data_IF_537991037735
#
_entry.id   IF_537991037735
#
_cell.length_a   1.000
_cell.length_b   1.000
_cell.length_c   1.000
_cell.angle_alpha   90.00
_cell.angle_beta   90.00
_cell.angle_gamma   90.00
#
_symmetry.space_group_name_H-M   'P 1'
#
loop_
_entity.id
_entity.type
_entity.pdbx_description
1 polymer ?
#
# COMPACT_ATOMS: atom_id res chain seq x y z
N UNK A 1 10.45 15.65 -12.40
CA UNK A 1 11.78 15.95 -11.70
C UNK A 1 12.93 16.86 -11.69
N UNK A 2 13.33 16.69 -12.92
CA UNK A 2 14.74 17.99 -12.74
C UNK A 2 14.12 19.39 -11.97
N UNK A 3 13.30 20.10 -12.63
CA UNK A 3 12.78 21.21 -12.40
C UNK A 3 12.50 21.04 -10.84
N UNK A 4 11.89 19.86 -10.13
CA UNK A 4 11.61 19.55 -8.52
C UNK A 4 12.89 20.09 -7.95
N UNK A 5 13.35 19.00 -8.34
CA UNK A 5 14.96 18.70 -7.86
C UNK A 5 15.92 20.02 -7.70
N UNK A 6 15.88 20.83 -8.77
CA UNK A 6 16.26 21.93 -9.20
C UNK A 6 15.85 23.39 -7.88
N UNK A 7 14.27 23.25 -7.87
CA UNK A 7 13.82 23.97 -6.95
C UNK A 7 13.99 23.69 -5.27
N UNK A 8 14.07 22.59 -5.42
CA UNK A 8 13.80 22.55 -3.89
C UNK A 8 15.61 21.50 -3.28
N UNK A 9 16.26 22.22 -4.02
CA UNK A 9 17.89 21.52 -3.72
C UNK A 9 18.17 22.30 -2.01
N UNK A 10 17.78 23.23 -2.16
CA UNK A 10 18.44 24.32 -1.09
C UNK A 10 17.76 23.82 0.38
N UNK A 11 16.13 22.85 0.02
CA UNK A 11 15.08 22.55 0.93
C UNK A 11 15.67 21.23 1.56
N UNK A 12 16.74 20.52 0.85
CA UNK A 12 17.25 19.17 1.48
C UNK A 12 15.85 17.83 1.20
N UNK A 13 15.05 18.03 -0.44
CA UNK A 13 14.16 17.45 -0.74
C UNK A 13 15.07 17.16 -2.13
N UNK A 14 14.67 15.74 -1.98
CA UNK A 14 14.68 15.43 -3.24
C UNK A 14 13.94 14.54 -3.91
N UNK A 15 13.25 14.08 -4.97
CA UNK A 15 12.41 13.81 -6.23
C UNK A 15 13.33 12.34 -6.86
N UNK A 16 13.04 10.95 -6.37
CA UNK A 16 13.71 10.05 -7.40
C UNK A 16 12.30 9.38 -7.64
N UNK A 17 12.65 8.62 -9.39
CA UNK A 17 11.46 7.77 -9.91
C UNK A 17 12.49 6.17 -9.66
N UNK A 18 11.70 4.85 -9.47
CA UNK A 18 11.90 3.44 -9.48
C UNK A 18 11.94 3.26 -11.41
N UNK A 19 12.75 2.51 -11.71
CA UNK A 19 12.65 1.75 -13.00
C UNK A 19 11.17 1.60 -13.50
N UNK A 20 10.28 1.16 -12.90
CA UNK A 20 8.68 0.95 -12.44
C UNK A 20 8.28 2.61 -12.94
N UNK A 21 8.82 3.72 -12.66
CA UNK A 21 8.17 4.77 -12.49
C UNK A 21 7.22 5.29 -11.08
N UNK A 22 7.74 4.64 -10.24
CA UNK A 22 7.47 4.88 -8.84
C UNK A 22 7.89 6.08 -8.94
N UNK A 23 7.61 6.89 -7.98
CA UNK A 23 8.07 8.43 -7.09
C UNK A 23 8.47 8.39 -5.79
N UNK A 24 9.15 8.87 -5.40
CA UNK A 24 9.64 8.97 -4.01
C UNK A 24 10.20 10.53 -3.80
N UNK A 25 10.19 10.76 -2.23
CA UNK A 25 10.76 12.00 -1.68
C UNK A 25 11.68 11.28 -1.06
N UNK A 26 12.66 11.78 -1.16
CA UNK A 26 13.92 11.92 0.41
C UNK A 26 14.47 13.05 0.40
N UNK A 27 14.03 12.76 2.35
CA UNK A 27 14.09 14.09 3.11
C UNK A 27 15.52 14.18 3.81
N UNK A 28 16.13 15.14 3.83
CA UNK A 28 17.13 15.17 4.64
C UNK A 28 17.21 15.06 6.25
N UNK A 29 15.95 15.74 6.69
CA UNK A 29 15.49 15.48 7.63
C UNK A 29 14.15 14.59 7.98
N UNK A 30 14.15 13.69 8.56
CA UNK A 30 12.50 13.05 8.65
C UNK A 30 11.61 13.68 9.24
N UNK A 31 10.32 14.03 8.29
CA UNK A 31 9.32 15.13 9.04
C UNK A 31 8.28 14.67 10.08
N UNK A 32 8.02 15.24 10.59
CA UNK A 32 6.69 14.57 11.94
C UNK A 32 5.13 15.01 11.04
N UNK A 33 5.01 14.28 10.41
CA UNK A 33 3.48 14.12 9.54
C UNK A 33 2.75 12.90 10.11
N UNK A 34 1.60 13.04 10.05
CA UNK A 34 0.94 12.15 9.19
C UNK A 34 0.47 12.78 7.57
N UNK A 35 -0.22 11.40 7.21
CA UNK A 35 -0.13 12.06 5.90
C UNK A 35 -1.58 10.74 5.11
N UNK A 36 -1.84 10.95 4.44
CA UNK A 36 -2.92 10.26 3.95
C UNK A 36 -2.06 9.31 2.32
N UNK A 37 -2.28 8.18 1.96
CA UNK A 37 -1.90 7.72 0.88
C UNK A 37 -3.20 8.56 -0.37
N UNK A 38 -2.69 8.86 -1.93
CA UNK A 38 -3.39 9.04 -2.81
C UNK A 38 -4.64 8.42 -2.75
N UNK A 39 -4.68 6.91 -2.72
CA UNK A 39 -5.89 5.95 -3.01
C UNK A 39 -6.85 6.72 -1.71
N UNK A 40 -6.72 7.33 -0.58
CA UNK A 40 -7.65 8.01 0.39
C UNK A 40 -8.12 9.24 -0.10
N UNK A 41 -7.37 9.69 -1.00
CA UNK A 41 -7.86 11.42 -1.19
C UNK A 41 -8.47 11.41 -2.85
N UNK A 42 -8.12 10.53 -3.20
CA UNK A 42 -8.96 10.57 -5.16
C UNK A 42 -10.21 10.72 -4.95
N UNK A 43 -10.25 11.51 -5.87
CA UNK A 43 -12.01 11.81 -5.99
C UNK A 43 -12.86 12.36 -4.55
N UNK A 44 -12.05 13.14 -3.95
CA UNK A 44 -12.82 13.88 -2.33
C UNK A 44 -12.18 15.12 -2.37
N UNK A 45 -12.72 15.77 -1.44
CA UNK A 45 -11.99 17.33 -1.03
C UNK A 45 -10.97 16.76 -0.54
N UNK A 46 -9.91 17.97 -0.31
CA UNK A 46 -8.95 17.40 0.10
C UNK A 46 -8.72 18.17 1.52
N UNK A 47 -9.66 18.68 1.85
CA UNK A 47 -10.00 19.34 3.64
C UNK A 47 -10.02 18.19 4.51
N UNK A 48 -9.47 18.39 5.28
CA UNK A 48 -9.00 17.55 6.52
C UNK A 48 -8.14 16.41 5.93
N UNK A 49 -8.11 15.79 4.93
CA UNK A 49 -6.85 14.76 4.25
C UNK A 49 -5.71 15.97 4.10
N UNK A 50 -5.38 16.96 4.07
CA UNK A 50 -4.00 17.46 4.29
C UNK A 50 -2.90 16.77 5.09
N UNK A 51 -1.63 16.68 4.68
CA UNK A 51 -0.88 16.84 5.80
C UNK A 51 -1.27 17.56 7.41
N UNK A 52 -1.07 16.55 8.02
CA UNK A 52 -1.03 16.87 9.72
C UNK A 52 0.16 16.72 10.63
N UNK A 53 0.17 17.24 11.70
CA UNK A 53 1.62 16.80 12.25
C UNK A 53 2.25 18.37 12.63
N UNK A 54 3.56 17.99 13.44
CA UNK A 54 4.08 19.34 13.78
C UNK A 54 4.84 20.37 12.57
N UNK A 55 5.19 19.64 11.43
CA UNK A 55 5.54 19.92 10.52
C UNK A 55 4.60 20.64 9.38
N UNK A 56 3.48 20.14 9.94
CA UNK A 56 1.90 20.50 9.25
C UNK A 56 1.85 21.68 8.32
N UNK A 57 2.61 23.10 8.58
CA UNK A 57 2.73 24.35 8.34
C UNK A 57 3.28 24.24 6.95
N UNK A 58 5.02 24.19 6.65
CA UNK A 58 6.12 23.11 6.10
C UNK A 58 5.39 22.81 5.17
N UNK A 59 4.86 21.52 5.09
CA UNK A 59 4.33 20.84 4.09
C UNK A 59 2.80 21.10 3.36
N UNK A 60 2.27 21.49 3.97
CA UNK A 60 1.25 22.75 3.01
C UNK A 60 1.79 23.49 2.20
N UNK A 61 2.89 24.18 2.73
CA UNK A 61 3.63 25.14 1.53
C UNK A 61 4.05 24.52 0.48
N UNK A 62 4.89 23.52 0.97
CA UNK A 62 5.69 22.40 -0.26
C UNK A 62 4.52 22.08 -1.40
N UNK A 63 3.17 21.20 -0.75
CA UNK A 63 2.25 20.87 -1.55
C UNK A 63 1.61 22.37 -2.69
N UNK A 64 1.50 23.57 -1.92
CA UNK A 64 1.28 24.27 -2.63
C UNK A 64 2.35 24.98 -3.80
N UNK A 65 3.67 25.27 -3.16
CA UNK A 65 4.70 25.50 -4.33
C UNK A 65 5.02 24.67 -5.09
N UNK A 66 4.56 23.33 -4.55
CA UNK A 66 4.63 22.00 -6.00
C UNK A 66 3.48 22.55 -7.33
N UNK A 67 2.37 22.38 -6.61
CA UNK A 67 1.38 23.08 -7.81
C UNK A 67 1.69 24.20 -8.37
N UNK A 68 2.30 25.19 -8.09
CA UNK A 68 2.82 26.16 -8.80
C UNK A 68 4.15 26.15 -9.19
N UNK A 69 4.95 25.36 -9.20
CA UNK A 69 5.88 24.81 -10.12
C UNK A 69 5.37 24.05 -11.47
N UNK A 70 4.30 23.59 -10.46
CA UNK A 70 3.61 22.14 -11.85
C UNK A 70 3.22 22.82 -12.86
N UNK A 71 2.34 24.36 -12.11
CA UNK A 71 1.41 25.29 -13.42
C UNK A 71 2.45 25.58 -14.72
N UNK A 72 3.95 25.76 -14.07
CA UNK A 72 4.88 26.42 -14.76
C UNK A 72 5.58 25.69 -16.10
N UNK A 73 5.17 24.19 -15.80
CA UNK A 73 5.93 22.85 -16.60
C UNK A 73 5.65 22.95 -18.36
N UNK A 74 6.64 23.13 -19.05
CA UNK A 74 6.50 23.31 -20.46
C UNK A 74 5.56 21.85 -21.03
N UNK A 75 5.72 20.67 -20.52
CA UNK A 75 5.03 19.38 -20.26
C UNK A 75 3.81 19.76 -20.13
N UNK A 76 2.98 20.57 -19.73
CA UNK A 76 1.65 20.98 -19.35
C UNK A 76 1.14 21.34 -20.96
N UNK A 77 1.65 22.25 -21.65
CA UNK A 77 1.74 22.48 -22.56
C UNK A 77 1.01 21.47 -23.88
N UNK A 78 2.20 20.68 -23.36
CA UNK A 78 2.06 19.09 -24.40
C UNK A 78 0.83 18.53 -24.20
N UNK A 79 0.74 18.37 -23.10
CA UNK A 79 -0.41 17.69 -22.62
C UNK A 79 -1.99 18.26 -23.20
N UNK A 80 -1.48 19.78 -22.83
CA UNK A 80 -2.72 20.47 -23.29
C UNK A 80 -3.38 20.26 -24.86
N UNK A 81 -2.37 20.64 -25.43
CA UNK A 81 -2.77 20.45 -27.42
C UNK A 81 -2.69 18.65 -27.72
N UNK A 82 -2.23 18.08 -26.66
CA UNK A 82 -2.81 16.59 -26.84
C UNK A 82 -4.32 16.12 -26.36
N UNK A 83 -4.68 17.12 -25.52
CA UNK A 83 -6.18 17.31 -25.04
C UNK A 83 -5.92 16.17 -23.73
N UNK A 84 -4.75 16.02 -22.78
CA UNK A 84 -4.70 15.18 -22.04
C UNK A 84 -4.70 16.32 -20.89
N UNK A 85 -5.24 15.84 -19.10
CA UNK A 85 -4.94 16.63 -18.13
C UNK A 85 -3.29 16.80 -17.86
N UNK A 86 -3.73 18.43 -17.33
CA UNK A 86 -2.06 18.56 -16.85
C UNK A 86 -1.76 18.23 -15.31
N UNK A 87 -0.81 18.33 -15.28
CA UNK A 87 -0.04 17.94 -14.08
C UNK A 87 -0.20 19.28 -13.03
N UNK A 88 -1.25 18.54 -12.00
CA UNK A 88 -1.85 19.81 -11.57
C UNK A 88 -0.93 19.79 -10.31
N UNK A 89 0.14 18.96 -9.81
CA UNK A 89 0.95 18.65 -8.05
C UNK A 89 1.30 17.29 -8.54
N UNK A 90 2.20 17.40 -6.55
CA UNK A 90 2.25 15.99 -6.38
C UNK A 90 1.75 15.71 -4.96
N UNK A 91 0.98 14.90 -4.78
CA UNK A 91 0.45 14.19 -3.46
C UNK A 91 1.98 13.76 -2.14
N UNK A 92 2.12 14.20 -1.50
CA UNK A 92 3.32 13.75 -0.94
C UNK A 92 2.48 12.37 0.61
N UNK A 93 2.53 11.63 0.62
CA UNK A 93 1.76 10.20 1.61
C UNK A 93 3.01 9.28 1.59
N UNK A 94 2.80 8.63 2.89
CA UNK A 94 3.76 7.79 3.50
C UNK A 94 4.67 8.45 4.24
N UNK A 95 5.79 8.00 3.86
CA UNK A 95 6.89 8.28 5.00
C UNK A 95 7.47 6.66 5.70
N UNK A 96 8.98 7.37 6.19
CA UNK A 96 9.34 5.52 7.03
C UNK A 96 11.34 6.18 6.58
N UNK A 97 12.06 4.97 7.64
CA UNK A 97 13.03 4.66 7.00
C UNK A 97 13.23 3.36 6.75
N UNK A 98 14.21 3.16 6.11
CA UNK A 98 14.66 1.74 5.11
C UNK A 98 14.81 0.44 6.85
N UNK A 99 13.57 -0.29 7.39
CA UNK A 99 14.08 -1.23 8.69
C UNK A 99 15.22 -2.32 8.69
N UNK A 100 15.48 -2.14 10.02
CA UNK A 100 16.59 -3.14 9.83
C UNK A 100 16.30 -4.76 9.63
N UNK A 101 17.38 -4.92 9.15
CA UNK A 101 16.93 -6.31 8.58
C UNK A 101 16.30 -7.95 9.95
N UNK A 102 15.41 -7.95 9.64
CA UNK A 102 14.68 -8.79 10.54
C UNK A 102 14.38 -10.22 10.24
N UNK A 103 14.23 -10.96 11.38
CA UNK A 103 13.57 -12.47 10.56
C UNK A 103 12.35 -12.38 10.40
N UNK A 104 12.06 -13.69 9.29
CA UNK A 104 10.55 -13.37 8.55
C UNK A 104 10.27 -14.84 8.46
N UNK A 105 8.62 -15.17 8.05
CA UNK A 105 8.64 -16.51 8.04
C UNK A 105 7.83 -16.73 6.48
N UNK A 106 8.21 -16.00 5.95
CA UNK A 106 7.14 -15.68 4.14
C UNK A 106 8.93 -16.28 3.31
N UNK A 107 8.82 -17.45 3.05
CA UNK A 107 9.56 -18.23 2.20
C UNK A 107 9.03 -17.58 0.47
N UNK A 108 8.10 -17.25 0.37
CA UNK A 108 7.70 -17.26 -0.97
C UNK A 108 6.56 -16.37 -0.88
N UNK A 109 6.88 -14.94 -1.76
CA UNK A 109 5.74 -14.07 -2.43
C UNK A 109 4.75 -14.31 -3.97
N UNK A 110 3.59 -14.43 -3.29
CA UNK A 110 2.95 -15.02 -4.62
C UNK A 110 2.42 -13.53 -5.41
N UNK A 111 2.39 -13.47 -6.51
CA UNK A 111 2.04 -12.09 -7.07
C UNK A 111 3.59 -10.71 -7.36
N UNK A 112 2.88 -9.68 -7.31
CA UNK A 112 3.79 -8.46 -7.97
C UNK A 112 3.86 -7.33 -6.99
N UNK A 113 3.83 -7.39 -5.55
CA UNK A 113 3.94 -6.39 -4.82
C UNK A 113 5.28 -5.63 -4.22
N UNK A 114 5.35 -5.16 -4.55
CA UNK A 114 6.90 -4.28 -4.69
C UNK A 114 7.20 -4.30 -2.91
N UNK A 115 6.43 -4.05 -2.31
CA UNK A 115 6.62 -3.76 -0.80
C UNK A 115 7.08 -5.23 -0.18
N UNK A 116 6.02 -5.84 -0.66
CA UNK A 116 5.91 -7.18 0.41
C UNK A 116 7.50 -8.14 -0.36
N UNK A 117 8.11 -8.00 -2.11
CA UNK A 117 9.27 -8.58 -2.39
C UNK A 117 10.58 -7.39 -1.57
N UNK A 118 10.13 -6.11 -1.50
CA UNK A 118 11.38 -5.63 -0.72
C UNK A 118 11.61 -6.02 0.69
N UNK A 119 10.28 -6.13 1.22
CA UNK A 119 10.17 -6.91 3.12
C UNK A 119 11.31 -7.81 2.55
N UNK A 120 10.81 -8.92 2.23
CA UNK A 120 11.30 -10.00 2.12
C UNK A 120 12.70 -10.39 1.43
N UNK A 121 13.19 -9.50 1.29
CA UNK A 121 14.91 -8.98 0.65
C UNK A 121 15.46 -8.99 1.76
N UNK A 122 14.99 -7.99 2.52
CA UNK A 122 15.70 -7.10 4.22
C UNK A 122 15.33 -8.69 4.67
N UNK A 123 14.73 -9.77 4.97
CA UNK A 123 14.79 -10.78 5.91
C UNK A 123 16.35 -11.80 5.69
N UNK A 124 16.84 -11.83 6.89
CA UNK A 124 17.79 -12.24 7.09
C UNK A 124 17.98 -13.83 7.37
N UNK A 125 16.20 -14.50 7.10
CA UNK A 125 16.51 -16.04 7.62
C UNK A 125 15.62 -16.39 6.08
N UNK A 126 15.25 -17.36 5.46
CA UNK A 126 14.19 -18.47 5.07
C UNK A 126 13.20 -18.64 5.92
N UNK A 127 11.60 -18.22 5.68
CA UNK A 127 10.85 -19.21 5.98
C UNK A 127 10.27 -20.12 5.58
N UNK A 128 8.87 -20.56 5.90
CA UNK A 128 8.16 -22.03 5.38
C UNK A 128 7.15 -21.42 4.78
N UNK A 129 6.65 -20.05 4.91
CA UNK A 129 5.20 -19.78 4.91
C UNK A 129 5.20 -18.82 3.25
N UNK A 130 3.94 -19.05 2.64
CA UNK A 130 3.33 -18.08 1.38
C UNK A 130 2.82 -16.88 1.53
N UNK A 131 3.13 -16.08 1.10
CA UNK A 131 2.11 -14.65 1.54
C UNK A 131 1.83 -14.15 -0.12
N UNK A 132 0.74 -13.99 -0.70
CA UNK A 132 -0.20 -13.68 -1.55
C UNK A 132 -0.72 -12.55 -0.80
N UNK A 133 -0.37 -11.74 -2.15
CA UNK A 133 -0.62 -10.10 -2.03
C UNK A 133 -1.79 -9.47 -3.27
N UNK A 134 -2.78 -9.27 -3.18
CA UNK A 134 -3.90 -8.72 -3.58
C UNK A 134 -4.39 -7.42 -4.02
N UNK A 135 -3.57 -6.86 -4.70
CA UNK A 135 -3.68 -5.23 -4.58
C UNK A 135 -4.73 -5.05 -6.14
N UNK A 136 -4.78 -6.04 -6.82
CA UNK A 136 -5.88 -5.81 -8.08
C UNK A 136 -7.13 -5.24 -7.89
N UNK A 137 -7.84 -6.15 -6.99
CA UNK A 137 -8.76 -5.45 -6.52
C UNK A 137 -9.35 -3.89 -5.92
N UNK A 138 -8.00 -3.81 -4.92
CA UNK A 138 -8.23 -2.32 -4.30
C UNK A 138 -8.01 -1.15 -5.81
N UNK A 139 -7.20 -1.48 -6.92
CA UNK A 139 -6.97 -0.97 -7.82
C UNK A 139 -8.14 -0.19 -8.69
N UNK A 140 -8.72 -1.37 -9.25
CA UNK A 140 -9.86 -1.64 -9.83
C UNK A 140 -10.74 -1.23 -8.75
N UNK A 141 -11.13 -0.90 -7.67
CA UNK A 141 -11.85 0.42 -7.05
C UNK A 141 -11.93 1.79 -7.48
N UNK A 142 -10.23 2.04 -7.07
CA UNK A 142 -9.65 3.03 -7.11
C UNK A 142 -9.56 4.00 -8.55
N UNK A 143 -9.96 2.77 -9.76
CA UNK A 143 -10.00 3.60 -10.77
C UNK A 143 -11.62 3.77 -11.22
N UNK A 144 -12.35 3.13 -9.98
CA UNK A 144 -14.06 2.77 -10.06
C UNK A 144 -14.43 2.22 -11.49
N UNK A 145 -13.45 1.34 -11.85
CA UNK A 145 -13.72 0.02 -12.95
C UNK A 145 -14.60 -1.09 -12.38
N UNK A 146 -15.82 -0.97 -11.96
CA UNK A 146 -17.18 -1.82 -11.37
C UNK A 146 -17.18 -3.76 -12.14
N UNK A 147 -16.45 -3.17 -13.41
CA UNK A 147 -16.48 -4.72 -14.18
C UNK A 147 -15.47 -5.34 -13.90
N UNK A 148 -13.57 -4.60 -13.61
CA UNK A 148 -13.20 -5.03 -13.01
C UNK A 148 -12.75 -5.39 -11.53
N UNK A 149 -13.64 -4.77 -11.18
CA UNK A 149 -13.45 -5.01 -9.51
C UNK A 149 -14.50 -6.54 -9.02
N UNK A 150 -15.36 -6.62 -9.79
CA UNK A 150 -16.54 -7.90 -9.94
C UNK A 150 -15.42 -9.13 -10.22
N UNK A 151 -14.44 -8.80 -11.34
CA UNK A 151 -13.99 -10.11 -12.03
C UNK A 151 -12.88 -10.44 -10.78
N UNK A 152 -11.75 -9.38 -10.65
CA UNK A 152 -10.68 -9.59 -9.55
C UNK A 152 -11.43 -10.60 -7.85
N UNK A 153 -13.12 -10.10 -7.85
CA UNK A 153 -13.87 -10.29 -6.10
C UNK A 153 -13.81 -12.15 -6.92
N UNK A 154 -14.16 -12.50 -7.70
CA UNK A 154 -14.69 -13.57 -8.21
C UNK A 154 -12.81 -14.64 -8.52
N UNK A 155 -12.31 -13.73 -8.91
CA UNK A 155 -10.77 -14.61 -8.74
C UNK A 155 -10.42 -14.84 -7.27
N UNK A 156 -10.76 -14.23 -6.50
CA UNK A 156 -9.67 -13.95 -4.97
C UNK A 156 -11.02 -15.08 -4.14
N UNK A 157 -12.71 -14.95 -4.98
CA UNK A 157 -13.07 -16.38 -4.19
C UNK A 157 -13.17 -17.63 -4.84
N UNK A 158 -12.16 -18.18 -5.98
CA UNK A 158 -12.25 -18.97 -6.68
C UNK A 158 -10.85 -19.48 -6.38
N UNK A 159 -9.50 -18.64 -6.22
CA UNK A 159 -8.39 -19.15 -5.69
C UNK A 159 -8.38 -19.41 -3.77
N UNK A 160 -9.70 -18.61 -3.01
CA UNK A 160 -9.41 -19.23 -1.66
C UNK A 160 -10.37 -20.75 -1.58
N UNK A 161 -11.41 -20.68 -2.46
CA UNK A 161 -12.01 -21.69 -2.75
C UNK A 161 -10.77 -23.46 -2.62
N UNK A 162 -10.05 -22.67 -3.33
CA UNK A 162 -8.92 -23.80 -4.06
C UNK A 162 -7.95 -23.96 -2.74
N UNK A 163 -7.52 -22.87 -2.31
CA UNK A 163 -6.56 -23.46 -1.14
C UNK A 163 -7.34 -23.77 0.19
N UNK A 164 -8.47 -23.89 0.54
CA UNK A 164 -9.30 -24.38 1.43
C UNK A 164 -9.73 -25.62 1.02
N UNK A 165 -9.63 -26.18 -0.25
CA UNK A 165 -9.70 -27.33 -0.64
C UNK A 165 -8.34 -28.58 -0.28
N UNK A 166 -7.31 -27.62 -0.40
CA UNK A 166 -5.71 -28.52 -0.20
C UNK A 166 -5.74 -28.27 1.03
N UNK A 167 -6.72 -28.30 1.89
CA UNK A 167 -6.58 -28.27 3.41
C UNK A 167 -4.99 -26.96 4.32
N UNK A 168 -4.90 -26.20 3.31
CA UNK A 168 -3.70 -25.53 3.64
C UNK A 168 -4.24 -24.47 4.61
N UNK A 169 -3.55 -24.25 6.14
CA UNK A 169 -3.78 -23.35 6.83
C UNK A 169 -3.85 -21.63 6.44
N UNK A 170 -4.83 -21.29 6.11
CA UNK A 170 -4.94 -19.41 5.63
C UNK A 170 -4.90 -18.48 6.79
N UNK A 171 -4.29 -17.66 6.36
CA UNK A 171 -4.56 -16.03 7.54
C UNK A 171 -5.16 -15.22 6.39
N UNK A 172 -6.00 -14.54 6.28
CA UNK A 172 -6.45 -13.55 5.82
C UNK A 172 -6.48 -12.20 6.42
N UNK A 173 -5.76 -11.37 5.79
CA UNK A 173 -5.01 -10.07 6.46
C UNK A 173 -6.07 -9.05 5.82
N UNK A 174 -7.12 -8.50 6.52
CA UNK A 174 -8.05 -7.39 5.87
C UNK A 174 -7.67 -6.31 5.75
N UNK A 175 -6.35 -5.71 6.58
CA UNK A 175 -5.35 -4.64 6.38
C UNK A 175 -6.06 -3.51 7.23
N UNK A 176 -7.15 -4.02 8.07
CA UNK A 176 -7.55 -3.11 9.13
C UNK A 176 -7.32 -3.89 10.43
N UNK A 177 -6.39 -4.08 10.76
CA UNK A 177 -5.95 -5.09 11.73
C UNK A 177 -6.50 -6.41 12.06
N UNK A 178 -7.78 -6.87 11.26
CA UNK A 178 -8.19 -8.13 11.69
C UNK A 178 -7.89 -9.24 10.54
N UNK A 179 -7.28 -10.26 11.29
CA UNK A 179 -6.82 -11.32 10.88
C UNK A 179 -7.70 -12.64 11.11
N UNK A 180 -8.31 -13.00 9.95
CA UNK A 180 -9.28 -14.72 9.53
C UNK A 180 -8.49 -15.62 9.44
N UNK A 181 -8.83 -16.48 10.10
CA UNK A 181 -7.88 -18.30 10.13
C UNK A 181 -8.91 -18.97 9.78
N UNK A 182 -8.57 -19.44 8.82
CA UNK A 182 -9.10 -21.03 8.77
C UNK A 182 -7.90 -22.24 8.29
N UNK A 183 -8.35 -23.23 9.11
CA UNK A 183 -7.55 -24.92 9.30
C UNK A 183 -8.60 -25.40 8.32
N UNK A 184 -7.87 -26.62 8.48
CA UNK A 184 -8.07 -28.05 7.69
C UNK A 184 -9.34 -28.70 8.66
N UNK A 185 -9.90 -28.72 9.48
CA UNK A 185 -10.63 -28.72 10.69
C UNK A 185 -12.25 -27.91 9.78
N UNK A 186 -11.99 -26.89 9.36
CA UNK A 186 -13.18 -25.73 8.68
C UNK A 186 -13.16 -26.34 7.61
N UNK A 187 -11.99 -26.63 6.54
CA UNK A 187 -12.81 -27.31 5.19
C UNK A 187 -13.79 -28.35 5.01
N UNK A 188 -14.01 -29.29 5.72
CA UNK A 188 -14.36 -30.49 6.32
C UNK A 188 -15.96 -30.23 6.12
N UNK A 189 -16.07 -28.91 6.57
CA UNK A 189 -17.62 -28.12 6.68
C UNK A 189 -17.86 -27.15 5.59
N UNK A 190 -16.88 -27.06 4.65
CA UNK A 190 -17.44 -26.34 3.56
C UNK A 190 -17.57 -26.74 2.46
N UNK A 191 -17.21 -28.36 2.46
CA UNK A 191 -17.31 -29.22 1.66
C UNK A 191 -19.28 -30.24 1.85
N UNK A 192 -19.16 -29.96 2.35
CA UNK A 192 -20.28 -30.57 3.12
C UNK A 192 -21.53 -29.32 2.80
N UNK A 193 -21.44 -27.98 2.85
CA UNK A 193 -22.63 -26.84 2.09
C UNK A 193 -20.99 -25.80 1.76
N UNK A 194 -22.02 -25.35 0.60
CA UNK A 194 -20.93 -24.07 0.27
C UNK A 194 -21.45 -22.47 0.64
N UNK A 195 -21.56 -22.21 1.81
CA UNK A 195 -21.75 -21.18 2.31
C UNK A 195 -20.89 -19.97 2.14
N UNK A 196 -21.28 -18.84 2.56
CA UNK A 196 -20.40 -17.64 2.53
C UNK A 196 -18.99 -18.02 3.25
N UNK A 197 -17.70 -17.24 3.16
CA UNK A 197 -16.89 -17.93 3.46
C UNK A 197 -16.27 -17.03 4.72
N UNK A 198 -17.35 -16.06 5.13
CA UNK A 198 -17.48 -15.47 6.77
C UNK A 198 -17.88 -16.42 7.80
N UNK A 199 -18.80 -17.64 7.12
CA UNK A 199 -19.41 -18.43 8.05
C UNK A 199 -18.36 -19.63 8.69
N UNK A 200 -16.70 -19.74 8.38
CA UNK A 200 -15.77 -20.86 8.51
C UNK A 200 -14.88 -20.04 8.64
N UNK A 201 -15.07 -18.94 9.19
CA UNK A 201 -13.77 -17.93 9.80
C UNK A 201 -13.48 -17.83 10.79
N UNK A 202 -12.55 -17.67 11.61
CA UNK A 202 -12.19 -17.38 13.19
C UNK A 202 -12.07 -15.83 13.13
N UNK A 203 -12.29 -15.04 13.80
CA UNK A 203 -11.85 -13.59 13.34
C UNK A 203 -11.46 -12.97 14.74
N UNK A 204 -9.96 -12.49 14.49
CA UNK A 204 -9.02 -12.20 15.41
C UNK A 204 -8.46 -10.96 15.14
N UNK A 205 -8.07 -10.30 16.16
CA UNK A 205 -6.94 -9.13 16.06
C UNK A 205 -5.50 -9.28 15.50
N UNK A 206 -5.17 -8.92 14.79
CA UNK A 206 -3.73 -8.66 14.65
C UNK A 206 -3.13 -8.40 15.98
N UNK A 207 -2.24 -9.06 16.71
CA UNK A 207 -1.39 -8.70 17.84
C UNK A 207 -1.81 -9.86 18.91
N UNK A 208 -2.09 -11.00 19.59
CA UNK A 208 -2.28 -11.98 20.08
C UNK A 208 -1.89 -13.18 19.62
N UNK A 209 -0.06 -12.60 19.17
CA UNK A 209 0.81 -14.12 19.82
C UNK A 209 1.48 -14.02 21.00
N UNK A 210 0.55 -14.60 21.78
CA UNK A 210 1.70 -15.19 23.27
C UNK A 210 3.26 -15.98 22.90
N UNK A 211 3.82 -14.46 22.93
CA UNK A 211 5.09 -15.37 23.34
C UNK A 211 6.03 -13.63 23.51
N UNK A 212 6.02 -13.82 24.92
CA UNK A 212 7.04 -12.62 25.31
C UNK A 212 8.51 -12.31 24.89
N UNK A 213 8.36 -10.92 24.05
CA UNK A 213 9.84 -10.63 24.49
C UNK A 213 10.22 -9.38 23.43
N UNK A 214 10.23 -7.95 24.24
CA UNK A 214 10.90 -6.73 23.65
C UNK A 214 9.90 -5.78 22.68
N UNK A 215 9.09 -5.20 23.14
CA UNK A 215 9.04 -3.65 22.82
C UNK A 215 9.71 -3.11 21.60
N UNK A 216 9.11 -3.24 20.43
CA UNK A 216 9.58 -1.90 19.96
C UNK A 216 8.93 -1.42 19.69
N UNK A 217 9.17 0.40 20.36
CA UNK A 217 7.93 0.78 19.76
C UNK A 217 8.17 2.27 18.56
N UNK A 218 7.29 2.25 17.51
CA UNK A 218 7.54 2.76 16.56
C UNK A 218 7.58 4.34 16.87
#
# INVERSE_FOLDING_TARGET
MQAFNDHFCDDGLNLYASTEGRMYLGCACPPSLRTHPLSAVSGRAVDGLLPDGEDRRRWRGLLNETQMLCHGLPLNQLREQGGRPTLGGLWFSGGGELPRRGQGRIARIVGDDVLARGLMALQGTAGDDELIVESALQVAAQRGDVAAWLQQLLRIEDRVATLVEDGVPLHLHSGRGLVYRWSARAARRWWRRRRPLADYMDVGRAGAASDSHADIRL
#
